data_IF_948232987281
#
_entry.id   IF_948232987281
#
_cell.length_a   1.000
_cell.length_b   1.000
_cell.length_c   1.000
_cell.angle_alpha   90.00
_cell.angle_beta   90.00
_cell.angle_gamma   90.00
#
_symmetry.space_group_name_H-M   'P 1'
#
loop_
_entity.id
_entity.type
_entity.pdbx_description
1 polymer ?
#
# COMPACT_ATOMS: atom_id res chain seq x y z
N UNK A 1 -10.47 14.27 28.36
CA UNK A 1 -8.87 14.85 28.13
C UNK A 1 -8.14 13.59 28.36
N UNK A 2 -7.99 12.14 28.18
CA UNK A 2 -7.05 11.52 27.32
C UNK A 2 -7.88 10.07 26.77
N UNK A 3 -9.08 9.98 25.76
CA UNK A 3 -9.47 8.99 25.44
C UNK A 3 -8.63 7.72 25.24
N UNK A 4 -8.60 6.68 25.90
CA UNK A 4 -8.35 5.14 25.14
C UNK A 4 -7.05 5.03 24.69
N UNK A 5 -6.36 4.40 25.45
CA UNK A 5 -5.74 2.67 25.13
C UNK A 5 -5.61 1.97 24.45
N UNK A 6 -4.68 3.11 23.40
CA UNK A 6 -3.96 2.43 22.27
C UNK A 6 -2.74 1.70 23.19
N UNK A 7 -3.21 0.23 23.29
CA UNK A 7 -1.89 -0.32 23.49
C UNK A 7 -0.72 -0.68 22.44
N UNK A 8 -0.12 0.69 22.41
CA UNK A 8 1.43 0.14 21.26
C UNK A 8 2.01 -0.69 21.48
N UNK A 9 1.58 -1.91 20.52
CA UNK A 9 2.54 -3.04 20.48
C UNK A 9 3.85 -2.48 20.56
N UNK A 10 4.81 -2.85 21.23
CA UNK A 10 6.27 -2.52 21.70
C UNK A 10 6.97 -2.45 19.64
N UNK A 11 6.87 -1.26 19.29
CA UNK A 11 7.48 -1.54 17.44
C UNK A 11 9.26 -1.68 17.38
N UNK A 12 9.53 -2.66 17.57
CA UNK A 12 11.03 -2.83 17.37
C UNK A 12 11.70 -1.68 16.35
N UNK A 13 12.70 -1.42 16.51
CA UNK A 13 13.52 -0.84 15.08
C UNK A 13 13.96 -1.79 14.39
N UNK A 14 14.44 -2.58 14.70
CA UNK A 14 14.67 -3.89 13.95
C UNK A 14 13.62 -4.49 12.90
N UNK A 15 12.53 -4.67 13.10
CA UNK A 15 11.34 -5.44 12.78
C UNK A 15 11.14 -4.30 11.66
N UNK A 16 10.90 -2.73 12.08
CA UNK A 16 10.56 -1.48 10.78
C UNK A 16 12.02 -1.72 9.50
N UNK A 17 13.24 -2.66 10.15
CA UNK A 17 14.37 -2.38 9.35
C UNK A 17 13.86 -3.42 7.76
N UNK A 18 13.59 -4.96 8.60
CA UNK A 18 13.36 -5.93 8.07
C UNK A 18 12.15 -6.09 7.48
N UNK A 19 11.16 -5.41 7.91
CA UNK A 19 10.02 -5.49 7.06
C UNK A 19 10.12 -4.17 5.68
N UNK A 20 10.85 -3.06 5.84
CA UNK A 20 11.42 -2.64 4.99
C UNK A 20 12.21 -2.71 3.45
N UNK A 21 12.92 -3.62 4.01
CA UNK A 21 14.23 -4.27 3.06
C UNK A 21 13.23 -5.59 2.59
N UNK A 22 12.21 -6.28 3.19
CA UNK A 22 11.59 -6.87 2.54
C UNK A 22 10.25 -6.62 1.87
N UNK A 23 9.84 -4.84 2.02
CA UNK A 23 9.06 -4.14 1.10
C UNK A 23 9.87 -4.03 0.04
N UNK A 24 10.65 -3.40 -0.09
CA UNK A 24 11.69 -3.08 -0.85
C UNK A 24 12.41 -4.12 -2.63
N UNK A 25 12.51 -5.40 -1.55
CA UNK A 25 12.35 -6.66 -2.27
C UNK A 25 11.48 -7.17 -3.42
N UNK A 26 10.50 -7.48 -2.54
CA UNK A 26 9.33 -7.69 -3.24
C UNK A 26 9.11 -6.87 -4.52
N UNK A 27 9.02 -5.50 -4.38
CA UNK A 27 9.03 -4.68 -5.13
C UNK A 27 10.02 -4.77 -6.41
N UNK A 28 11.26 -5.22 -5.84
CA UNK A 28 12.35 -5.07 -7.29
C UNK A 28 11.62 -6.18 -8.19
N UNK A 29 11.74 -7.58 -6.80
CA UNK A 29 11.19 -9.07 -8.00
C UNK A 29 9.92 -8.83 -8.53
N UNK A 30 8.86 -7.38 -9.02
CA UNK A 30 8.04 -7.31 -9.44
C UNK A 30 6.21 -7.92 -8.55
N UNK A 31 6.69 -8.34 -7.67
CA UNK A 31 5.27 -8.77 -6.52
C UNK A 31 4.74 -7.45 -5.70
N UNK A 32 4.06 -6.41 -6.69
CA UNK A 32 3.91 -5.27 -6.16
C UNK A 32 2.71 -5.50 -5.06
N UNK A 33 1.64 -6.21 -5.50
CA UNK A 33 0.43 -6.58 -4.21
C UNK A 33 1.11 -6.53 -3.03
N UNK A 34 1.71 -7.66 -2.85
CA UNK A 34 2.40 -7.91 -2.06
C UNK A 34 3.13 -6.94 -1.33
N UNK A 35 4.31 -6.24 -2.24
CA UNK A 35 4.93 -5.19 -1.53
C UNK A 35 4.67 -3.69 -1.17
N UNK A 36 3.09 -3.73 -1.63
CA UNK A 36 1.91 -2.48 -1.65
C UNK A 36 1.56 -2.88 0.16
N UNK A 37 1.44 -3.70 0.46
CA UNK A 37 0.79 -4.26 1.97
C UNK A 37 1.89 -3.92 2.65
N UNK A 38 3.55 -4.48 2.64
CA UNK A 38 4.45 -4.07 3.28
C UNK A 38 5.04 -2.81 3.67
N UNK A 39 4.85 -1.90 2.54
CA UNK A 39 4.99 -0.59 2.99
C UNK A 39 3.99 0.14 3.78
N UNK A 40 2.24 -0.24 3.57
CA UNK A 40 1.31 0.77 4.25
C UNK A 40 1.96 0.07 5.81
N UNK A 41 2.00 -1.15 6.04
CA UNK A 41 2.26 -1.42 7.95
C UNK A 41 3.62 -1.00 8.07
N UNK A 42 4.80 -1.07 7.31
CA UNK A 42 5.61 -0.16 7.55
C UNK A 42 5.75 1.34 7.73
N UNK A 43 4.69 1.84 7.19
CA UNK A 43 4.67 3.28 7.39
C UNK A 43 3.76 3.84 8.34
N UNK A 44 3.03 2.65 8.62
CA UNK A 44 2.04 2.34 10.28
C UNK A 44 2.97 2.35 11.54
N UNK A 45 3.94 1.18 11.18
CA UNK A 45 5.29 1.17 12.38
C UNK A 45 5.81 2.31 12.62
N UNK A 46 6.13 3.09 11.30
CA UNK A 46 6.97 4.11 12.02
C UNK A 46 6.27 5.51 12.87
N UNK A 47 4.83 5.22 12.38
CA UNK A 47 4.25 6.29 12.97
C UNK A 47 3.99 5.67 13.97
N UNK A 48 3.74 4.85 14.66
CA UNK A 48 3.56 4.16 15.86
C UNK A 48 4.93 4.34 16.67
N UNK A 49 5.91 4.37 16.39
CA UNK A 49 6.98 4.55 16.79
C UNK A 49 7.55 6.56 16.73
N UNK A 50 7.17 7.23 16.07
CA UNK A 50 7.19 8.95 16.00
C UNK A 50 6.73 9.31 16.93
N UNK A 51 5.40 8.44 17.85
CA UNK A 51 4.28 8.74 19.23
C UNK A 51 5.03 8.60 20.28
N UNK A 52 6.27 7.32 20.28
CA UNK A 52 6.51 6.66 21.21
C UNK A 52 8.04 7.42 21.85
N UNK A 53 8.69 8.49 20.74
CA UNK A 53 9.70 9.12 20.66
C UNK A 53 9.69 10.57 21.27
N UNK A 54 10.04 10.71 22.22
CA UNK A 54 10.23 11.86 23.00
C UNK A 54 11.50 13.00 22.50
N UNK A 55 12.24 12.53 22.19
CA UNK A 55 13.34 13.15 21.48
C UNK A 55 13.05 14.03 20.69
N UNK A 56 13.34 15.15 19.90
CA UNK A 56 12.92 15.84 18.56
C UNK A 56 13.95 15.77 18.08
N UNK A 57 15.18 15.70 18.04
CA UNK A 57 16.49 15.32 16.79
C UNK A 57 16.09 13.66 16.67
N UNK A 58 15.93 12.82 17.34
CA UNK A 58 15.47 11.92 17.02
C UNK A 58 14.66 11.87 16.48
N UNK A 59 13.07 12.47 16.47
CA UNK A 59 11.98 12.07 16.14
C UNK A 59 12.12 12.82 14.50
N UNK A 60 12.81 13.83 14.33
CA UNK A 60 12.84 14.66 13.03
C UNK A 60 13.59 13.10 12.29
N UNK A 61 14.68 12.81 12.37
CA UNK A 61 15.06 11.83 11.83
C UNK A 61 14.34 10.67 11.20
N UNK A 62 13.54 10.39 12.20
CA UNK A 62 12.72 8.93 12.25
C UNK A 62 11.59 9.69 11.09
N UNK A 63 10.60 11.18 11.31
CA UNK A 63 10.12 11.84 10.01
C UNK A 63 10.46 11.55 8.44
N UNK A 64 12.13 12.00 8.79
CA UNK A 64 12.25 11.95 7.32
C UNK A 64 12.49 10.25 6.83
N UNK A 65 12.83 9.22 7.56
CA UNK A 65 12.62 7.84 7.11
C UNK A 65 10.91 7.66 6.93
N UNK A 66 10.07 8.19 7.56
CA UNK A 66 8.87 8.26 6.83
C UNK A 66 8.09 8.48 6.02
N UNK A 67 8.72 10.03 5.28
CA UNK A 67 8.44 10.38 4.35
C UNK A 67 9.09 9.57 3.07
N UNK A 68 10.14 9.22 3.02
CA UNK A 68 10.68 8.02 2.39
C UNK A 68 10.07 7.20 1.84
N UNK A 69 9.65 6.55 3.07
CA UNK A 69 9.13 5.56 2.68
C UNK A 69 7.27 6.01 1.98
N UNK A 70 6.87 6.95 2.35
CA UNK A 70 5.46 7.59 1.82
C UNK A 70 5.80 7.68 0.49
N UNK A 71 6.83 8.26 -0.28
CA UNK A 71 7.11 8.41 -1.33
C UNK A 71 7.64 7.30 -2.47
N UNK A 72 8.63 6.38 -1.56
CA UNK A 72 8.48 4.48 -2.36
C UNK A 72 6.86 4.19 -2.51
N UNK A 73 6.33 4.24 -1.35
CA UNK A 73 4.93 3.22 -1.13
C UNK A 73 4.48 4.30 -2.91
N UNK A 74 3.74 5.49 -2.72
CA UNK A 74 3.41 5.99 -4.00
C UNK A 74 3.68 6.10 -5.11
N UNK A 75 4.92 6.25 -5.50
CA UNK A 75 5.70 5.45 -7.02
C UNK A 75 5.40 4.11 -6.74
N UNK A 76 5.11 3.25 -5.72
CA UNK A 76 4.86 1.87 -6.07
C UNK A 76 3.70 1.77 -6.73
N UNK A 77 2.31 2.29 -5.98
CA UNK A 77 1.03 2.62 -6.64
C UNK A 77 1.08 3.30 -8.02
N UNK A 78 1.37 4.33 -8.04
CA UNK A 78 1.72 4.85 -9.43
C UNK A 78 1.90 3.32 -10.84
N UNK A 79 3.24 2.95 -10.59
CA UNK A 79 3.69 2.08 -11.01
C UNK A 79 2.78 0.79 -11.32
N UNK A 80 1.83 0.55 -10.10
CA UNK A 80 0.88 -0.49 -9.96
C UNK A 80 -0.52 -0.20 -10.93
N UNK A 81 -0.64 1.38 -11.30
CA UNK A 81 -2.06 2.04 -12.17
C UNK A 81 -1.59 1.92 -13.35
N UNK A 82 0.12 1.68 -13.85
CA UNK A 82 -0.38 1.51 -14.80
C UNK A 82 -0.18 0.48 -15.81
N UNK A 83 0.58 -0.61 -14.89
CA UNK A 83 0.23 -2.19 -15.53
C UNK A 83 -1.17 -2.18 -15.06
N UNK A 84 -2.03 -2.22 -14.26
CA UNK A 84 -2.98 -2.22 -14.44
C UNK A 84 -4.16 -1.41 -15.85
N UNK A 85 -3.46 -0.33 -16.24
CA UNK A 85 -4.20 0.21 -17.18
C UNK A 85 -3.69 -0.58 -18.32
N UNK A 86 -2.69 -1.07 -18.80
CA UNK A 86 -1.96 -2.11 -19.98
C UNK A 86 -2.71 -3.19 -20.06
N UNK A 87 -3.04 -4.06 -18.76
CA UNK A 87 -3.87 -4.67 -18.49
C UNK A 87 -5.05 -5.02 -19.34
N UNK A 88 -5.92 -3.70 -18.80
CA UNK A 88 -7.22 -3.52 -19.11
C UNK A 88 -7.38 -3.00 -20.82
N UNK A 89 -6.22 -3.00 -21.51
CA UNK A 89 -6.31 -2.15 -22.91
C UNK A 89 -5.84 -3.54 -23.68
N UNK A 90 -5.30 -4.93 -22.96
CA UNK A 90 -4.38 -6.05 -23.91
C UNK A 90 -5.92 -7.14 -24.08
N UNK A 91 -6.80 -6.72 -23.15
CA UNK A 91 -8.01 -7.69 -23.19
C UNK A 91 -9.23 -7.51 -24.41
N UNK A 92 -9.15 -5.90 -24.96
CA UNK A 92 -9.99 -5.64 -26.23
C UNK A 92 -9.32 -5.91 -26.90
N UNK A 93 -7.91 -6.85 -27.35
CA UNK A 93 -7.21 -6.81 -28.34
C UNK A 93 -7.21 -8.46 -28.54
N UNK A 94 -7.95 -9.05 -28.10
CA UNK A 94 -7.60 -10.49 -28.84
C UNK A 94 -8.95 -11.22 -27.44
N UNK A 95 -10.03 -11.04 -28.47
CA UNK A 95 -11.34 -12.16 -28.61
C UNK A 95 -11.55 -12.78 -29.71
N UNK A 96 -11.40 -13.96 -30.26
CA UNK A 96 -12.16 -14.26 -30.91
C UNK A 96 -13.60 -14.96 -29.87
N UNK A 97 -14.88 -14.38 -31.06
CA UNK A 97 -15.77 -14.95 -30.98
C UNK A 97 -16.31 -16.48 -30.10
N UNK A 98 -16.55 -16.01 -28.79
CA UNK A 98 -17.44 -17.38 -27.75
C UNK A 98 -18.31 -16.65 -26.69
N UNK A 99 -19.78 -16.99 -26.60
CA UNK A 99 -20.07 -16.86 -25.10
C UNK A 99 -19.98 -16.84 -24.31
N UNK A 100 -20.21 -16.36 -23.14
CA UNK A 100 -20.46 -16.53 -21.56
C UNK A 100 -20.87 -15.09 -20.82
N UNK A 101 -21.90 -15.52 -20.79
CA UNK A 101 -22.47 -14.42 -19.35
C UNK A 101 -21.58 -14.02 -17.96
N UNK A 102 -21.59 -13.11 -17.61
CA UNK A 102 -21.63 -12.97 -16.17
C UNK A 102 -22.23 -11.40 -15.98
N UNK A 103 -23.33 -11.71 -14.88
CA UNK A 103 -23.97 -10.59 -14.41
C UNK A 103 -25.27 -9.21 -14.60
N UNK A 104 -26.19 -9.40 -15.03
CA UNK A 104 -26.92 -8.74 -14.81
C UNK A 104 -26.62 -8.08 -13.50
N UNK A 105 -27.22 -6.37 -13.51
CA UNK A 105 -27.80 -5.22 -12.78
C UNK A 105 -27.25 -3.94 -13.34
N UNK A 106 -27.53 -3.15 -13.90
CA UNK A 106 -27.34 -2.19 -14.36
C UNK A 106 -28.96 -1.85 -15.07
N UNK A 107 -29.90 -1.88 -15.07
CA UNK A 107 -31.25 -1.59 -15.91
C UNK A 107 -32.56 -1.82 -14.76
N UNK A 108 -32.71 -1.48 -13.55
CA UNK A 108 -33.55 -1.14 -12.54
C UNK A 108 -34.23 0.29 -12.29
N UNK A 109 -34.12 1.27 -13.68
CA UNK A 109 -34.67 2.79 -13.30
C UNK A 109 -34.94 3.31 -14.56
N UNK A 110 -36.08 2.46 -15.72
CA UNK A 110 -36.62 2.98 -16.58
C UNK A 110 -37.79 1.95 -16.67
N UNK A 111 -38.91 2.40 -16.23
CA UNK A 111 -40.51 1.72 -16.37
C UNK A 111 -40.74 1.50 -15.19
N UNK A 112 -41.14 2.52 -14.44
CA UNK A 112 -41.68 2.63 -13.90
C UNK A 112 -42.51 4.09 -13.88
#
# INVERSE_FOLDING_TARGET
>A
MYAAGMTIMAVSVGEICENTKLAREMALMGNYESALVYYEGTVQMIHRLLITIADPTRKSKWQLVQKQMAREYEQLKATVATLQMFQHEGEKAITPLTSGKRHKNCCYSYIL
#
